data_IF_942547702516
#
_entry.id   IF_942547702516
#
_cell.length_a   1.000
_cell.length_b   1.000
_cell.length_c   1.000
_cell.angle_alpha   90.00
_cell.angle_beta   90.00
_cell.angle_gamma   90.00
#
_symmetry.space_group_name_H-M   'P 1'
#
loop_
_entity.id
_entity.type
_entity.pdbx_description
1 polymer ?
#
# COMPACT_ATOMS: atom_id res chain seq x y z
N UNK A 1 32.93 -28.34 17.71
CA UNK A 1 31.76 -29.13 17.67
C UNK A 1 31.05 -28.63 16.20
N UNK A 2 30.81 -29.84 14.83
CA UNK A 2 30.77 -29.40 13.69
C UNK A 2 29.35 -29.46 13.44
N UNK A 3 28.92 -28.74 12.47
CA UNK A 3 27.90 -28.50 11.99
C UNK A 3 27.03 -29.28 10.92
N UNK A 4 26.30 -30.17 11.37
CA UNK A 4 26.06 -31.20 9.67
C UNK A 4 25.02 -30.72 8.64
N UNK A 5 25.17 -31.04 7.39
CA UNK A 5 24.74 -30.25 6.48
C UNK A 5 23.71 -29.49 6.83
N UNK A 6 22.82 -30.33 6.82
CA UNK A 6 21.10 -30.24 7.42
C UNK A 6 21.29 -28.48 7.94
N UNK A 7 22.24 -28.57 9.08
CA UNK A 7 22.12 -27.91 9.80
C UNK A 7 22.48 -26.26 9.14
N UNK A 8 23.67 -26.48 8.64
CA UNK A 8 24.24 -25.59 7.47
C UNK A 8 23.19 -24.65 6.45
N UNK A 9 22.61 -25.54 6.02
CA UNK A 9 21.51 -25.28 5.32
C UNK A 9 19.89 -24.29 5.52
N UNK A 10 20.16 -25.25 6.89
CA UNK A 10 18.86 -24.31 7.74
C UNK A 10 19.32 -22.90 7.99
N UNK A 11 20.44 -22.83 8.48
CA UNK A 11 20.84 -21.31 9.32
C UNK A 11 21.20 -20.22 8.09
N UNK A 12 21.99 -21.18 7.06
CA UNK A 12 22.01 -20.48 5.75
C UNK A 12 20.76 -19.81 5.01
N UNK A 13 19.25 -20.57 4.84
CA UNK A 13 18.24 -19.88 4.34
C UNK A 13 17.75 -19.50 5.44
N UNK A 14 17.41 -19.28 7.12
CA UNK A 14 16.90 -18.37 7.95
C UNK A 14 17.45 -17.33 7.85
N UNK A 15 19.06 -17.18 7.57
CA UNK A 15 19.73 -15.51 7.05
C UNK A 15 19.39 -15.09 5.90
N UNK A 16 18.86 -15.97 4.79
CA UNK A 16 18.37 -15.26 3.47
C UNK A 16 17.31 -14.77 3.89
N UNK A 17 15.65 -15.47 4.77
CA UNK A 17 14.90 -15.53 5.57
C UNK A 17 14.45 -14.07 5.73
N UNK A 18 15.35 -13.72 6.37
CA UNK A 18 15.30 -12.19 7.26
C UNK A 18 15.99 -11.05 6.27
N UNK A 19 16.41 -11.61 5.01
CA UNK A 19 16.53 -10.27 4.23
C UNK A 19 15.56 -10.17 3.04
N UNK A 20 14.96 -11.73 2.85
CA UNK A 20 13.58 -11.94 2.17
C UNK A 20 12.70 -11.17 2.40
N UNK A 21 13.15 -11.13 4.24
CA UNK A 21 11.32 -10.59 4.49
C UNK A 21 11.63 -8.82 4.85
N UNK A 22 13.03 -8.72 4.98
CA UNK A 22 13.09 -6.96 4.57
C UNK A 22 12.67 -6.34 3.28
N UNK A 23 13.06 -7.29 2.30
CA UNK A 23 13.12 -6.77 1.19
C UNK A 23 11.22 -6.61 0.52
N UNK A 24 10.38 -7.27 1.22
CA UNK A 24 9.13 -7.96 1.26
C UNK A 24 8.60 -7.15 1.84
N UNK A 25 9.00 -6.80 2.91
CA UNK A 25 8.70 -5.72 3.90
C UNK A 25 8.46 -4.25 3.34
N UNK A 26 9.39 -3.87 2.63
CA UNK A 26 9.76 -2.81 1.63
C UNK A 26 9.02 -2.28 0.89
N UNK A 27 8.80 -3.86 -0.39
CA UNK A 27 7.89 -3.33 -1.41
C UNK A 27 6.38 -3.04 -0.97
N UNK A 28 6.40 -4.10 0.38
CA UNK A 28 4.27 -4.05 1.03
C UNK A 28 4.41 -2.41 1.55
N UNK A 29 5.45 -1.97 1.72
CA UNK A 29 5.14 -0.47 2.17
C UNK A 29 4.88 0.48 1.12
N UNK A 30 5.77 0.13 0.37
CA UNK A 30 5.80 0.80 -1.16
C UNK A 30 4.68 0.73 -2.01
N UNK A 31 3.97 -0.37 -1.52
CA UNK A 31 3.08 -0.53 -2.78
C UNK A 31 1.84 0.27 -2.10
N UNK A 32 1.78 0.40 -0.50
CA UNK A 32 0.50 0.85 0.07
C UNK A 32 1.09 2.61 0.04
N UNK A 33 2.29 2.83 0.00
CA UNK A 33 3.03 4.64 0.73
C UNK A 33 2.65 5.14 -0.72
N UNK A 34 3.15 4.70 -1.87
CA UNK A 34 3.22 5.19 -3.12
C UNK A 34 1.64 5.38 -3.80
N UNK A 35 1.03 4.50 -3.24
CA UNK A 35 -0.67 4.95 -3.48
C UNK A 35 -0.98 5.67 -2.97
N UNK A 36 -0.61 6.08 -1.62
CA UNK A 36 -1.51 6.75 -0.23
C UNK A 36 -0.74 8.01 -0.63
N UNK A 37 0.22 8.06 -1.34
CA UNK A 37 0.90 9.66 -1.61
C UNK A 37 -0.08 10.11 -3.23
N UNK A 38 -0.12 9.38 -3.96
CA UNK A 38 -1.04 9.93 -5.11
C UNK A 38 -2.29 10.23 -4.81
N UNK A 39 -3.04 9.13 -3.83
CA UNK A 39 -4.37 9.52 -3.50
C UNK A 39 -4.18 10.82 -2.71
N UNK A 40 -3.28 11.07 -1.72
CA UNK A 40 -3.24 12.06 -1.35
C UNK A 40 -3.25 13.37 -1.72
N UNK A 41 -2.60 13.35 -3.05
CA UNK A 41 -2.35 15.01 -3.54
C UNK A 41 -3.78 14.70 -4.54
N UNK A 42 -4.66 14.19 -5.03
CA UNK A 42 -5.73 13.32 -5.45
C UNK A 42 -6.64 14.25 -5.25
N UNK A 43 -6.95 13.32 -3.55
CA UNK A 43 -8.13 13.94 -3.05
C UNK A 43 -7.80 15.76 -2.49
N UNK A 44 -6.58 15.56 -2.32
CA UNK A 44 -6.22 17.74 -2.54
C UNK A 44 -6.87 18.37 -2.66
N UNK A 45 -6.98 17.95 -3.91
CA UNK A 45 -7.00 18.89 -5.48
C UNK A 45 -8.52 18.64 -5.63
N UNK A 46 -9.12 17.09 -5.51
CA UNK A 46 -10.32 17.14 -5.62
C UNK A 46 -11.44 18.22 -4.26
N UNK A 47 -10.91 17.35 -3.07
CA UNK A 47 -11.65 18.08 -1.87
C UNK A 47 -11.45 19.88 -1.80
N UNK A 48 -10.32 20.72 -2.39
CA UNK A 48 -10.55 21.88 -2.48
C UNK A 48 -11.23 22.40 -3.26
N UNK A 49 -11.13 21.61 -5.09
CA UNK A 49 -12.23 22.03 -5.67
C UNK A 49 -13.80 21.34 -5.58
N UNK A 50 -13.44 21.04 -4.85
CA UNK A 50 -15.05 20.43 -4.36
C UNK A 50 -16.10 21.43 -3.35
N UNK A 51 -15.17 21.56 -2.58
CA UNK A 51 -15.67 22.38 -1.50
C UNK A 51 -16.23 23.95 -1.81
N UNK A 52 -15.55 24.18 -3.44
CA UNK A 52 -15.83 26.03 -4.00
C UNK A 52 -17.01 25.43 -4.98
N UNK A 53 -17.24 24.24 -5.38
CA UNK A 53 -18.41 23.63 -6.28
C UNK A 53 -19.74 24.04 -5.51
N UNK A 54 -19.31 23.48 -3.92
CA UNK A 54 -20.84 22.74 -3.35
C UNK A 54 -21.00 24.49 -2.39
N UNK A 55 -20.35 25.49 -2.55
CA UNK A 55 -20.52 26.84 -2.11
C UNK A 55 -21.97 27.30 -3.27
N UNK A 56 -21.47 26.53 -4.31
CA UNK A 56 -22.27 27.48 -5.67
C UNK A 56 -23.19 26.47 -5.84
N UNK A 57 -23.25 25.21 -5.51
CA UNK A 57 -24.14 24.18 -6.02
C UNK A 57 -24.44 22.92 -4.67
N UNK A 58 -24.74 23.04 -4.14
CA UNK A 58 -24.84 21.91 -3.03
C UNK A 58 -25.11 20.33 -3.06
N UNK A 59 -25.97 21.14 -4.37
CA UNK A 59 -26.36 19.71 -5.02
C UNK A 59 -25.55 18.59 -6.00
N UNK A 60 -24.23 19.02 -6.00
CA UNK A 60 -23.05 18.80 -6.44
C UNK A 60 -22.45 17.47 -5.33
N UNK A 61 -22.92 17.63 -3.80
CA UNK A 61 -22.52 16.66 -2.74
C UNK A 61 -22.19 15.30 -3.61
N UNK A 62 -22.80 14.31 -4.05
CA UNK A 62 -22.86 13.31 -4.64
C UNK A 62 -21.97 12.82 -5.78
N UNK A 63 -21.49 13.74 -6.52
CA UNK A 63 -20.87 13.81 -7.53
C UNK A 63 -19.33 13.85 -6.74
N UNK A 64 -19.24 14.83 -6.24
CA UNK A 64 -18.01 15.19 -5.32
C UNK A 64 -17.12 13.94 -4.96
N UNK A 65 -17.94 13.42 -3.52
CA UNK A 65 -18.13 12.05 -2.99
C UNK A 65 -17.50 11.15 -3.91
N UNK A 66 -18.15 10.92 -5.00
CA UNK A 66 -17.30 9.64 -5.76
C UNK A 66 -16.55 10.13 -6.43
N UNK A 67 -15.87 11.46 -6.88
CA UNK A 67 -14.78 11.75 -7.72
C UNK A 67 -14.03 11.60 -6.21
N UNK A 68 -14.21 11.56 -5.39
CA UNK A 68 -13.16 11.43 -3.89
C UNK A 68 -13.01 9.96 -3.74
N UNK A 69 -14.05 8.95 -3.86
CA UNK A 69 -13.73 8.15 -3.70
C UNK A 69 -12.64 7.26 -4.82
N UNK A 70 -12.84 7.56 -6.01
CA UNK A 70 -12.17 6.84 -6.81
C UNK A 70 -10.17 6.75 -6.53
N UNK A 71 -9.71 7.85 -6.61
CA UNK A 71 -8.35 7.29 -5.79
C UNK A 71 -8.68 6.94 -4.63
N UNK A 72 -9.21 6.82 -3.22
CA UNK A 72 -9.04 5.81 -2.93
C UNK A 72 -9.50 4.12 -2.82
N UNK A 73 -9.69 3.89 -3.94
CA UNK A 73 -9.67 2.84 -4.29
C UNK A 73 -7.92 2.26 -4.79
N UNK A 74 -7.10 3.63 -4.71
CA UNK A 74 -5.79 3.31 -5.25
C UNK A 74 -5.04 2.75 -4.05
N UNK A 75 -5.68 2.99 -2.69
CA UNK A 75 -4.79 2.75 -1.26
C UNK A 75 -5.53 1.41 -1.28
N UNK A 76 -6.73 1.29 -1.49
CA UNK A 76 -7.33 -0.16 -0.99
C UNK A 76 -6.62 -1.02 -1.67
N UNK A 77 -6.26 -0.71 -3.38
CA UNK A 77 -5.34 -1.79 -3.91
C UNK A 77 -4.19 -1.88 -3.32
N UNK A 78 -3.30 -0.79 -2.95
CA UNK A 78 -1.89 -1.09 -2.90
C UNK A 78 -2.43 -1.55 -1.31
N UNK A 79 -3.02 -1.48 -0.30
CA UNK A 79 -3.19 -2.47 0.45
C UNK A 79 -3.50 -3.90 0.23
N UNK A 80 -4.02 -4.20 -0.44
CA UNK A 80 -4.26 -5.77 -0.81
C UNK A 80 -3.15 -6.27 -1.20
N UNK A 81 -2.01 -5.10 -1.93
CA UNK A 81 -0.85 -6.12 -2.39
C UNK A 81 0.33 -6.57 -1.14
N UNK A 82 -0.05 -5.32 -0.40
CA UNK A 82 0.88 -5.61 0.46
C UNK A 82 0.65 -6.13 1.48
N UNK A 83 -0.51 -6.54 1.79
CA UNK A 83 -0.84 -8.28 2.54
C UNK A 83 -0.93 -9.25 1.74
N UNK A 84 -0.83 -9.25 0.12
CA UNK A 84 -0.43 -10.37 -0.56
C UNK A 84 1.06 -10.61 -0.26
N UNK A 85 1.93 -9.39 -0.69
CA UNK A 85 3.35 -9.40 -0.71
C UNK A 85 3.25 -10.09 0.81
N UNK A 86 3.36 -9.88 1.89
CA UNK A 86 3.58 -10.14 3.21
C UNK A 86 2.98 -11.73 3.12
N UNK A 87 2.34 -12.07 2.53
CA UNK A 87 1.62 -13.56 2.77
C UNK A 87 2.09 -14.36 2.18
N UNK A 88 2.99 -14.04 1.30
CA UNK A 88 3.55 -15.06 0.21
C UNK A 88 4.63 -16.11 1.18
N UNK A 89 4.23 -17.41 1.07
CA UNK A 89 4.93 -18.64 1.80
C UNK A 89 6.07 -18.49 1.44
N UNK A 90 7.37 -18.57 2.58
CA UNK A 90 8.66 -18.33 2.68
C UNK A 90 9.01 -20.05 2.74
#
# INVERSE_FOLDING_TARGET
MSINHGERVRVSKKGGDHMELGLMAIGAGLAIGLAAIATAIAQAKIGAAGIGALIEKPELLGRILILLVIPETLVILGFVIAVIILSIPR
#
